data_IF_883054450583
#
_entry.id   IF_883054450583
#
_cell.length_a   1.000
_cell.length_b   1.000
_cell.length_c   1.000
_cell.angle_alpha   90.00
_cell.angle_beta   90.00
_cell.angle_gamma   90.00
#
_symmetry.space_group_name_H-M   'P 1'
#
loop_
_entity.id
_entity.type
_entity.pdbx_description
1 polymer ?
#
# COMPACT_ATOMS: atom_id res chain seq x y z
N UNK A 1 8.98 7.44 27.04
CA UNK A 1 8.97 8.24 25.79
C UNK A 1 8.11 8.55 24.78
N UNK A 2 6.73 9.17 24.85
CA UNK A 2 6.32 9.62 23.42
C UNK A 2 6.25 10.63 23.06
N UNK A 3 6.75 11.89 23.52
CA UNK A 3 6.92 13.62 22.92
C UNK A 3 8.34 13.64 21.83
N UNK A 4 9.17 12.14 21.56
CA UNK A 4 10.36 12.13 20.50
C UNK A 4 9.97 11.79 19.12
N UNK A 5 8.28 10.84 19.08
CA UNK A 5 7.58 10.49 18.01
C UNK A 5 7.49 11.46 17.08
N UNK A 6 6.26 12.06 18.02
CA UNK A 6 6.34 13.53 17.19
C UNK A 6 6.47 14.45 15.92
N UNK A 7 7.51 15.16 16.58
CA UNK A 7 8.24 15.77 16.16
C UNK A 7 9.58 15.03 14.57
N UNK A 8 9.13 13.67 14.71
CA UNK A 8 9.52 13.22 13.45
C UNK A 8 8.58 12.93 12.45
N UNK A 9 7.47 13.24 13.10
CA UNK A 9 6.38 12.89 11.94
C UNK A 9 6.11 13.63 10.94
N UNK A 10 5.96 15.58 11.46
CA UNK A 10 6.07 16.14 10.25
C UNK A 10 6.98 16.26 9.18
N UNK A 11 8.05 16.04 9.57
CA UNK A 11 9.18 16.37 8.51
C UNK A 11 8.35 14.85 7.68
N UNK A 12 8.34 13.60 7.84
CA UNK A 12 7.82 12.59 7.19
C UNK A 12 6.58 12.86 6.35
N UNK A 13 5.47 13.17 6.90
CA UNK A 13 4.26 13.93 6.65
C UNK A 13 4.71 14.60 5.33
N UNK A 14 5.47 15.74 5.14
CA UNK A 14 5.39 16.83 4.49
C UNK A 14 6.03 15.56 3.06
N UNK A 15 7.20 14.82 3.14
CA UNK A 15 7.88 13.99 2.66
C UNK A 15 6.56 13.10 1.47
N UNK A 16 5.80 12.46 2.37
CA UNK A 16 4.82 11.17 2.21
C UNK A 16 3.75 12.72 1.22
N UNK A 17 3.31 13.63 1.41
CA UNK A 17 2.32 14.55 0.60
C UNK A 17 2.94 15.24 -0.51
N UNK A 18 4.62 14.56 -0.89
CA UNK A 18 4.76 15.44 -2.57
C UNK A 18 4.88 14.14 -3.45
N UNK A 19 4.89 13.02 -3.06
CA UNK A 19 4.46 11.51 -3.83
C UNK A 19 3.63 11.40 -4.06
N UNK A 20 2.96 9.92 -4.71
CA UNK A 20 1.78 9.66 -5.44
C UNK A 20 0.99 9.05 -4.35
N UNK A 21 -0.50 9.02 -4.01
CA UNK A 21 -1.01 8.95 -2.87
C UNK A 21 -2.35 8.05 -3.00
N UNK A 22 -2.57 6.83 -2.63
CA UNK A 22 -4.08 6.17 -2.91
C UNK A 22 -4.13 6.16 -1.20
N UNK A 23 -5.37 5.97 -1.04
CA UNK A 23 -6.47 6.08 0.32
C UNK A 23 -7.28 4.55 0.14
N UNK A 24 -7.80 3.85 1.24
CA UNK A 24 -8.15 3.31 0.76
C UNK A 24 -9.38 3.35 2.27
N UNK A 25 -10.95 3.19 2.03
CA UNK A 25 -11.97 3.24 3.19
C UNK A 25 -12.04 2.13 3.39
N UNK A 26 -11.71 1.42 4.67
CA UNK A 26 -11.99 0.02 5.44
C UNK A 26 -13.06 0.06 6.00
N UNK A 27 -14.39 -0.93 4.88
CA UNK A 27 -15.57 -1.12 5.52
C UNK A 27 -15.23 -2.43 6.02
N UNK A 28 -16.18 -2.97 6.98
CA UNK A 28 -15.50 -4.43 7.97
C UNK A 28 -17.33 -4.94 7.94
N UNK A 29 -17.40 -6.24 7.79
CA UNK A 29 -18.56 -6.66 7.70
C UNK A 29 -18.58 -7.51 9.14
N UNK A 30 -17.80 -7.27 10.59
CA UNK A 30 -18.21 -7.44 11.41
C UNK A 30 -17.99 -6.30 12.39
N UNK A 31 -18.21 -5.11 12.11
CA UNK A 31 -17.95 -3.77 12.50
C UNK A 31 -16.73 -2.86 12.21
N UNK A 32 -16.01 -3.78 12.06
CA UNK A 32 -14.47 -2.90 11.42
C UNK A 32 -14.48 -2.16 10.60
N UNK A 33 -13.95 -0.97 11.18
CA UNK A 33 -13.93 0.56 10.57
C UNK A 33 -12.64 0.82 10.48
N UNK A 34 -11.77 1.89 9.52
CA UNK A 34 -10.54 2.14 9.26
C UNK A 34 -10.54 3.06 8.09
N UNK A 35 -8.97 3.46 7.84
CA UNK A 35 -8.33 4.00 6.72
C UNK A 35 -7.32 3.56 6.63
N UNK A 36 -6.40 3.57 5.48
CA UNK A 36 -5.22 3.05 4.97
C UNK A 36 -4.92 3.69 3.89
N UNK A 37 -3.85 4.19 3.94
CA UNK A 37 -2.99 5.13 3.49
C UNK A 37 -1.88 4.83 2.45
N UNK A 38 -1.83 4.90 1.39
CA UNK A 38 -0.14 4.87 0.78
C UNK A 38 -0.09 5.04 0.19
N UNK A 39 1.74 5.70 0.23
CA UNK A 39 2.49 6.92 -0.45
C UNK A 39 3.47 6.35 -1.03
N UNK A 40 3.93 6.86 -2.11
CA UNK A 40 5.17 6.49 -2.74
C UNK A 40 5.93 7.80 -3.23
N UNK A 41 7.17 7.93 -3.19
CA UNK A 41 8.04 8.64 -4.02
C UNK A 41 8.39 7.82 -5.25
N UNK A 42 8.93 8.24 -5.99
CA UNK A 42 9.14 7.52 -7.40
C UNK A 42 10.46 7.22 -7.39
N UNK A 43 11.44 5.56 -7.45
CA UNK A 43 12.07 4.84 -7.14
C UNK A 43 12.00 4.37 -5.52
N UNK A 44 11.79 4.94 -4.71
CA UNK A 44 11.47 4.39 -3.69
C UNK A 44 10.25 3.36 -3.16
N UNK A 45 10.31 2.58 -2.00
CA UNK A 45 9.20 1.87 -1.27
C UNK A 45 7.96 2.66 -0.89
N UNK A 46 6.75 1.96 -1.38
CA UNK A 46 5.72 2.74 -1.00
C UNK A 46 5.56 2.74 0.87
N UNK A 47 5.32 3.88 1.39
CA UNK A 47 5.33 3.61 3.15
C UNK A 47 3.74 3.55 3.50
N UNK A 48 3.08 3.02 4.04
CA UNK A 48 1.29 2.38 4.41
C UNK A 48 1.24 2.76 5.83
N UNK A 49 0.24 3.98 5.98
CA UNK A 49 -0.51 4.51 7.12
C UNK A 49 -1.73 3.42 7.04
N UNK A 50 -2.22 2.71 8.45
CA UNK A 50 -3.37 2.15 8.90
C UNK A 50 -3.24 2.40 9.63
N UNK A 51 -5.25 2.86 10.21
CA UNK A 51 -5.77 3.43 11.31
C UNK A 51 -6.79 2.70 11.45
N UNK A 52 -7.40 1.31 12.16
CA UNK A 52 -8.42 0.39 12.20
C UNK A 52 -8.89 0.16 13.55
N UNK A 53 -10.23 0.30 13.45
CA UNK A 53 -11.21 -0.22 14.86
C UNK A 53 -11.70 -1.23 14.62
N UNK A 54 -12.29 -1.77 15.76
CA UNK A 54 -12.93 -2.78 15.93
C UNK A 54 -13.09 -4.44 15.23
N UNK A 55 -11.49 -4.22 15.54
CA UNK A 55 -10.81 -5.70 15.27
C UNK A 55 -10.96 -6.50 16.57
N UNK A 56 -10.83 -7.82 16.93
CA UNK A 56 -10.15 -8.78 17.96
C UNK A 56 -9.21 -8.07 18.03
N UNK A 57 -9.11 -8.13 19.45
CA UNK A 57 -7.89 -7.22 20.35
C UNK A 57 -7.15 -8.42 20.86
N UNK A 58 -5.88 -7.91 20.63
CA UNK A 58 -4.33 -8.56 21.18
C UNK A 58 -3.90 -9.65 19.98
N UNK A 59 -4.19 -8.97 18.45
CA UNK A 59 -3.98 -10.22 17.63
C UNK A 59 -3.51 -9.48 16.39
N UNK A 60 -2.91 -10.57 15.77
CA UNK A 60 -2.49 -9.75 13.92
C UNK A 60 -2.93 -9.92 12.87
N UNK A 61 -3.16 -9.33 12.04
CA UNK A 61 -4.03 -8.93 10.82
C UNK A 61 -2.83 -8.93 9.58
N UNK A 62 -3.05 -9.17 8.75
CA UNK A 62 -2.65 -9.22 7.50
C UNK A 62 -3.43 -8.25 6.61
N UNK A 63 -2.75 -7.46 5.80
CA UNK A 63 -3.24 -6.67 4.71
C UNK A 63 -2.75 -7.20 3.38
N UNK A 64 -3.92 -7.52 2.92
CA UNK A 64 -3.64 -7.56 1.58
C UNK A 64 -3.95 -7.12 0.45
N UNK A 65 -3.16 -6.74 -0.58
CA UNK A 65 -3.73 -6.49 -1.74
C UNK A 65 -3.61 -7.21 -2.75
N UNK A 66 -5.44 -7.19 -3.42
CA UNK A 66 -6.43 -8.25 -3.83
C UNK A 66 -7.00 -7.85 -5.44
N UNK A 67 -5.82 -7.72 -6.51
CA UNK A 67 -6.45 -7.02 -7.57
C UNK A 67 -7.33 -7.54 -8.12
N UNK A 68 -7.23 -8.96 -8.25
CA UNK A 68 -8.94 -9.89 -8.66
C UNK A 68 -10.23 -10.42 -7.90
N UNK A 69 -10.05 -9.33 -6.68
CA UNK A 69 -11.08 -9.26 -5.52
C UNK A 69 -12.20 -8.22 -6.27
N UNK A 70 -13.07 -8.26 -6.42
CA UNK A 70 -14.17 -6.93 -6.40
C UNK A 70 -14.61 -6.56 -4.86
N UNK A 71 -14.96 -5.52 -4.84
CA UNK A 71 -15.12 -5.00 -3.68
C UNK A 71 -16.78 -5.42 -2.79
N UNK A 72 -17.81 -5.71 -3.89
CA UNK A 72 -18.91 -5.63 -3.43
C UNK A 72 -18.51 -7.58 -2.77
N UNK A 73 -17.96 -8.33 -2.98
CA UNK A 73 -17.85 -9.81 -2.73
C UNK A 73 -16.47 -10.46 -2.07
N UNK A 74 -16.18 -9.14 -1.40
CA UNK A 74 -14.74 -9.12 -0.54
C UNK A 74 -14.72 -9.77 0.54
N UNK A 75 -15.95 -10.11 1.28
CA UNK A 75 -16.43 -11.36 2.25
C UNK A 75 -16.24 -12.39 1.85
N UNK A 76 -16.53 -12.53 0.87
CA UNK A 76 -16.53 -14.28 0.25
C UNK A 76 -14.80 -14.68 -0.27
N UNK A 77 -13.98 -13.57 -0.11
CA UNK A 77 -12.38 -14.46 -0.57
C UNK A 77 -11.87 -15.06 1.16
N UNK A 78 -12.42 -15.25 2.04
CA UNK A 78 -12.23 -16.09 2.66
C UNK A 78 -11.94 -17.38 2.73
N UNK A 79 -12.88 -17.68 1.64
CA UNK A 79 -12.67 -19.25 0.72
C UNK A 79 -11.83 -19.50 0.44
N UNK A 80 -11.05 -18.31 -0.46
CA UNK A 80 -9.81 -17.89 -1.61
C UNK A 80 -8.34 -18.30 -0.73
N UNK A 81 -8.04 -19.15 -0.06
CA UNK A 81 -6.83 -19.34 1.13
C UNK A 81 -5.53 -19.39 0.96
N UNK A 82 -5.43 -19.37 -0.50
CA UNK A 82 -4.58 -19.98 -1.37
C UNK A 82 -3.89 -18.83 -2.49
N UNK A 83 -5.33 -17.68 -2.60
CA UNK A 83 -5.11 -16.52 -3.31
C UNK A 83 -5.65 -15.54 -3.38
N UNK A 84 -5.21 -15.32 -2.03
CA UNK A 84 -6.30 -13.71 -1.33
C UNK A 84 -4.81 -12.61 -2.27
N UNK A 85 -4.22 -12.63 -3.04
CA UNK A 85 -3.05 -11.62 -3.46
C UNK A 85 -2.14 -11.59 -3.05
N UNK A 86 -1.22 -10.18 -2.38
CA UNK A 86 -0.13 -10.07 -2.28
C UNK A 86 0.03 -9.22 -0.78
N UNK A 87 0.23 -10.03 0.08
CA UNK A 87 0.70 -9.43 1.33
C UNK A 87 1.47 -8.54 0.93
N UNK A 88 0.79 -7.53 2.13
CA UNK A 88 1.47 -6.11 2.27
C UNK A 88 2.82 -6.08 3.26
N UNK A 89 2.06 -6.27 4.46
CA UNK A 89 2.29 -6.24 6.07
C UNK A 89 1.17 -7.05 7.15
N UNK A 90 2.30 -6.79 8.03
CA UNK A 90 1.27 -7.54 9.17
C UNK A 90 1.37 -6.24 10.36
N UNK A 91 0.07 -6.29 10.74
CA UNK A 91 -0.43 -5.23 12.16
C UNK A 91 -0.87 -6.29 13.47
N UNK A 92 -1.03 -5.22 14.47
CA UNK A 92 -1.37 -5.93 15.53
C UNK A 92 -2.14 -5.20 16.36
N UNK A 93 -3.51 -5.56 16.46
CA UNK A 93 -4.65 -4.61 17.42
C UNK A 93 -3.94 -4.30 18.86
N UNK A 94 -3.89 -3.16 19.35
CA UNK A 94 -3.90 -3.19 20.66
C UNK A 94 -5.33 -3.49 21.52
N UNK A 95 -5.11 -3.58 23.17
CA UNK A 95 -6.42 -4.04 24.03
C UNK A 95 -7.56 -3.47 24.32
N UNK A 96 -7.79 -2.66 22.51
CA UNK A 96 -9.18 -1.98 22.61
C UNK A 96 -10.19 -2.26 21.38
N UNK A 97 -8.69 -3.07 20.52
CA UNK A 97 -9.59 -3.60 19.19
C UNK A 97 -9.07 -2.49 18.33
N UNK A 98 -7.81 -1.83 18.50
CA UNK A 98 -7.40 -0.66 17.39
C UNK A 98 -6.13 -1.16 17.41
N UNK A 99 -5.87 -0.80 15.69
CA UNK A 99 -4.78 -0.95 14.83
C UNK A 99 -4.51 0.08 14.82
N UNK A 100 -2.75 0.78 14.65
CA UNK A 100 -2.15 1.94 14.38
C UNK A 100 -0.90 1.81 13.72
N UNK A 101 -0.77 1.66 12.34
CA UNK A 101 0.78 1.49 11.68
C UNK A 101 1.14 2.87 11.27
N UNK A 102 2.01 4.29 11.54
CA UNK A 102 2.51 4.85 11.35
C UNK A 102 3.56 5.12 10.22
N UNK A 103 2.87 4.85 8.72
CA UNK A 103 3.73 4.95 7.79
C UNK A 103 5.00 4.13 7.73
N UNK A 104 5.02 2.82 8.22
CA UNK A 104 5.86 1.64 7.67
C UNK A 104 5.74 1.19 6.28
N UNK A 105 6.95 1.35 5.81
CA UNK A 105 8.13 0.55 4.86
C UNK A 105 6.84 -0.59 4.10
N UNK A 106 6.45 -0.91 3.40
CA UNK A 106 5.73 -1.58 2.53
C UNK A 106 7.04 -2.26 1.20
N UNK A 107 7.38 -3.70 1.12
CA UNK A 107 8.76 -4.28 0.78
C UNK A 107 8.02 -4.93 -0.66
N UNK A 108 8.82 -4.27 -1.76
CA UNK A 108 8.49 -5.47 -3.23
C UNK A 108 7.01 -5.25 -3.64
N UNK A 109 6.90 -3.77 -3.15
CA UNK A 109 5.25 -3.13 -3.89
C UNK A 109 5.47 -1.58 -4.44
N UNK A 110 4.62 -1.70 -5.34
CA UNK A 110 4.65 -0.57 -5.95
C UNK A 110 3.30 0.38 -6.63
N UNK A 111 2.91 1.59 -6.19
CA UNK A 111 1.39 2.03 -6.19
C UNK A 111 1.57 3.05 -7.01
N UNK A 112 2.78 3.51 -8.17
CA UNK A 112 2.81 4.11 -9.26
C UNK A 112 2.29 3.57 -10.67
N UNK A 113 1.31 2.56 -10.09
CA UNK A 113 0.89 2.64 -11.78
C UNK A 113 -0.29 2.42 -11.62
N UNK A 114 -1.24 2.92 -13.01
CA UNK A 114 -2.62 2.90 -13.14
C UNK A 114 -3.32 1.56 -12.65
N UNK A 115 -2.78 0.33 -12.73
CA UNK A 115 -3.13 -0.90 -12.75
C UNK A 115 -3.40 -1.34 -11.22
N UNK A 116 -3.28 -0.36 -10.08
CA UNK A 116 -3.26 -0.34 -8.71
C UNK A 116 -4.56 0.52 -8.37
N UNK A 117 -5.35 1.17 -9.33
CA UNK A 117 -6.58 1.98 -9.27
C UNK A 117 -7.50 1.76 -8.83
N UNK A 118 -8.56 1.68 -8.52
CA UNK A 118 -9.97 0.83 -8.06
C UNK A 118 -9.35 -0.73 -7.84
N UNK A 119 -8.28 -1.06 -7.01
CA UNK A 119 -7.83 -2.64 -6.57
C UNK A 119 -8.04 -2.28 -5.46
N UNK A 120 -8.78 -3.94 -4.41
CA UNK A 120 -8.87 -3.79 -3.14
C UNK A 120 -7.93 -4.46 -2.61
N UNK A 121 -8.10 -4.01 -0.93
CA UNK A 121 -7.12 -4.45 -0.57
C UNK A 121 -7.81 -4.73 0.84
N UNK A 122 -7.64 -6.03 1.30
CA UNK A 122 -8.00 -6.87 2.35
C UNK A 122 -7.32 -6.59 3.84
N UNK A 123 -8.21 -6.77 4.52
CA UNK A 123 -7.41 -7.19 6.03
C UNK A 123 -8.13 -8.00 6.68
N UNK A 124 -7.38 -9.30 6.86
CA UNK A 124 -7.09 -10.54 7.23
C UNK A 124 -6.71 -11.21 8.28
N UNK A 125 -7.70 -11.30 9.35
CA UNK A 125 -7.24 -12.54 10.66
C UNK A 125 -6.05 -13.78 10.47
N UNK A 126 -4.82 -13.66 10.82
CA UNK A 126 -3.72 -13.90 10.65
C UNK A 126 -4.03 -15.53 10.75
N UNK A 127 -4.69 -15.83 12.17
CA UNK A 127 -4.75 -17.42 12.41
C UNK A 127 -5.88 -17.72 11.59
N UNK A 128 -6.74 -17.45 11.03
CA UNK A 128 -7.86 -17.94 10.80
C UNK A 128 -8.16 -17.42 9.24
N UNK A 129 -7.42 -16.81 8.49
CA UNK A 129 -7.34 -16.21 7.33
C UNK A 129 -8.65 -15.78 6.97
N UNK A 130 -9.72 -14.69 8.21
CA UNK A 130 -10.99 -14.70 7.48
C UNK A 130 -10.43 -12.95 7.69
N UNK A 131 -11.25 -13.07 6.51
CA UNK A 131 -11.52 -11.62 5.69
C UNK A 131 -12.35 -10.53 6.64
N UNK A 132 -11.91 -9.32 7.45
CA UNK A 132 -12.50 -9.13 8.44
C UNK A 132 -12.80 -7.51 8.03
N UNK A 133 -12.27 -6.73 7.16
CA UNK A 133 -12.27 -5.63 6.23
C UNK A 133 -12.06 -5.96 4.99
N UNK A 134 -12.43 -4.66 3.82
CA UNK A 134 -11.99 -4.32 2.82
C UNK A 134 -12.14 -3.08 2.12
N UNK A 135 -11.17 -2.63 0.94
CA UNK A 135 -11.26 -1.19 1.15
C UNK A 135 -10.86 -1.12 -0.82
N UNK A 136 -11.14 -0.21 -1.13
CA UNK A 136 -10.91 0.08 -2.94
C UNK A 136 -10.28 0.92 -2.89
N UNK A 137 -8.47 1.32 -3.33
CA UNK A 137 -7.43 2.10 -3.52
C UNK A 137 -8.24 3.04 -4.93
N UNK A 138 -8.38 4.11 -3.76
CA UNK A 138 -8.69 5.57 -4.95
C UNK A 138 -7.57 6.97 -4.55
N UNK A 139 -7.02 7.62 -5.89
CA UNK A 139 -6.66 8.56 -5.79
C UNK A 139 -6.44 10.03 -4.10
N UNK A 140 -5.56 9.40 -3.35
CA UNK A 140 -6.38 10.79 -2.51
C UNK A 140 -5.43 12.40 -2.75
N UNK A 141 -6.26 13.28 -2.48
CA UNK A 141 -5.95 14.72 -2.41
C UNK A 141 -5.82 14.67 -4.23
N UNK A 142 -4.95 15.78 -4.79
CA UNK A 142 -4.88 16.44 -5.90
C UNK A 142 -4.45 15.11 -6.96
N UNK A 143 -5.35 15.00 -8.20
CA UNK A 143 -4.79 14.19 -9.34
C UNK A 143 -3.51 14.73 -10.12
N UNK A 144 -3.52 15.88 -10.11
CA UNK A 144 -2.26 16.28 -10.72
C UNK A 144 -1.24 15.77 -10.26
N UNK A 145 -0.59 16.29 -8.93
CA UNK A 145 -0.01 15.49 -8.10
C UNK A 145 0.71 13.72 -7.92
N UNK A 146 -0.46 13.26 -8.33
CA UNK A 146 -0.58 11.60 -8.77
C UNK A 146 0.28 11.28 -9.88
N UNK A 147 -0.52 12.17 -11.29
CA UNK A 147 -0.14 12.37 -12.75
C UNK A 147 1.67 12.82 -12.54
N UNK A 148 2.14 13.26 -11.91
CA UNK A 148 3.21 13.88 -11.59
C UNK A 148 4.32 12.55 -10.80
N UNK A 149 3.90 12.30 -10.31
CA UNK A 149 4.64 11.41 -9.47
C UNK A 149 4.61 9.79 -10.57
N UNK A 150 3.45 9.74 -10.88
CA UNK A 150 3.59 8.15 -11.61
C UNK A 150 4.28 8.53 -13.45
N UNK A 151 4.42 10.02 -13.66
CA UNK A 151 5.38 10.20 -15.05
C UNK A 151 6.42 10.73 -14.33
N UNK A 152 7.08 11.38 -13.27
CA UNK A 152 8.06 11.04 -12.33
C UNK A 152 9.57 9.65 -12.39
N UNK A 153 8.53 8.65 -12.87
CA UNK A 153 9.00 6.89 -12.94
C UNK A 153 9.65 7.19 -14.39
N UNK A 154 9.30 8.44 -15.63
CA UNK A 154 9.94 7.73 -16.22
C UNK A 154 11.30 8.80 -16.77
N UNK A 155 12.21 8.28 -15.80
CA UNK A 155 13.81 8.22 -16.40
C UNK A 155 14.72 7.76 -16.16
N UNK A 156 14.41 6.13 -16.22
CA UNK A 156 15.83 5.11 -16.25
C UNK A 156 15.24 3.74 -16.94
N UNK A 157 14.91 3.85 -18.26
CA UNK A 157 15.08 2.60 -19.34
C UNK A 157 14.95 2.62 -20.35
N UNK A 158 15.93 3.40 -21.08
CA UNK A 158 16.72 3.69 -22.24
C UNK A 158 17.73 4.13 -22.37
N UNK A 159 18.68 3.56 -21.56
CA UNK A 159 20.11 3.17 -22.00
C UNK A 159 20.57 2.04 -23.03
N UNK A 160 19.79 2.40 -24.33
CA UNK A 160 20.53 1.14 -25.94
C UNK A 160 22.29 1.85 -25.27
N UNK A 161 22.39 0.80 -24.98
CA UNK A 161 23.84 0.40 -25.07
C UNK A 161 24.27 0.31 -26.84
N UNK A 162 24.63 0.84 -27.25
CA UNK A 162 25.30 0.96 -28.65
C UNK A 162 26.51 0.63 -28.60
N UNK A 163 26.87 -0.67 -28.69
CA UNK A 163 28.14 -1.33 -28.55
C UNK A 163 28.27 -0.88 -30.15
N UNK A 164 29.07 0.62 -30.13
CA UNK A 164 29.94 0.49 -31.73
C UNK A 164 31.08 -0.95 -31.71
N UNK A 165 30.50 -1.91 -33.24
CA UNK A 165 32.09 -2.77 -33.21
C UNK A 165 32.83 -1.63 -34.43
N UNK A 166 33.55 -1.01 -33.99
CA UNK A 166 34.35 0.23 -34.47
C UNK A 166 35.60 -0.21 -34.63
N UNK A 167 36.51 -1.43 -34.27
CA UNK A 167 37.01 -1.78 -34.38
C UNK A 167 37.92 -3.65 -34.92
N UNK A 168 37.32 -3.54 -36.23
CA UNK A 168 37.60 -4.57 -37.12
C UNK A 168 38.23 -4.23 -38.79
N UNK A 169 38.07 -2.80 -39.11
CA UNK A 169 38.29 -2.08 -40.29
C UNK A 169 39.54 -1.00 -39.82
N UNK A 170 40.73 -1.65 -39.59
CA UNK A 170 42.21 -0.64 -39.50
C UNK A 170 42.84 -1.60 -40.36
N UNK A 171 42.87 -1.33 -41.49
CA UNK A 171 44.29 -2.00 -42.33
C UNK A 171 45.34 -2.14 -41.28
#
# INVERSE_FOLDING_TARGET
>A
MWYGRLFNQTGREHEVLDGGHLVARLTGYQGGEGVLELAQHNGQNPKLLAIITGLQEKQNFDIFYAPDIELSSCHKATQLKDNLGKKLVTIDSDGRGMAVQPWIDVDDFHILSDDVLDKVVLIVEANTSNVIDCGELKIHGNKSVWYRALNGSSSVLGQIVIFLVAVLFID
#
